data_IF_636102939814
#
_entry.id   IF_636102939814
#
_cell.length_a   1.000
_cell.length_b   1.000
_cell.length_c   1.000
_cell.angle_alpha   90.00
_cell.angle_beta   90.00
_cell.angle_gamma   90.00
#
_symmetry.space_group_name_H-M   'P 1'
#
loop_
_entity.id
_entity.type
_entity.pdbx_description
1 polymer ?
#
# COMPACT_ATOMS: atom_id res chain seq x y z
N UNK A 1 1.52 9.68 29.08
CA UNK A 1 0.76 10.08 27.80
C UNK A 1 1.52 10.94 27.24
N UNK A 2 2.15 10.97 26.28
CA UNK A 2 3.33 12.23 25.21
C UNK A 2 2.92 11.43 23.98
N UNK A 3 1.98 12.10 23.19
CA UNK A 3 1.49 12.62 21.96
C UNK A 3 2.71 13.23 21.15
N UNK A 4 3.13 12.49 20.38
CA UNK A 4 4.15 13.30 18.56
C UNK A 4 3.37 14.10 17.79
N UNK A 5 4.17 15.47 18.03
CA UNK A 5 3.56 16.52 17.12
C UNK A 5 3.60 16.05 15.72
N UNK A 6 2.86 16.41 14.32
CA UNK A 6 3.20 16.26 13.32
C UNK A 6 2.87 18.09 12.80
N UNK A 7 3.85 18.91 12.04
CA UNK A 7 3.86 19.72 12.01
C UNK A 7 3.20 19.98 10.54
N UNK A 8 2.44 21.38 10.41
CA UNK A 8 2.18 21.21 8.89
C UNK A 8 2.54 22.99 8.51
N UNK A 9 3.31 22.92 7.07
CA UNK A 9 3.61 23.77 7.10
C UNK A 9 2.83 24.77 5.90
N UNK A 10 2.50 25.75 6.85
CA UNK A 10 1.70 26.78 5.62
C UNK A 10 2.46 28.30 5.07
N UNK A 11 2.26 28.10 3.59
CA UNK A 11 3.15 28.61 3.01
C UNK A 11 2.48 30.45 3.01
N UNK A 12 3.20 31.64 3.75
CA UNK A 12 2.86 32.99 3.70
C UNK A 12 2.72 33.19 2.54
N UNK A 13 1.76 33.96 2.00
CA UNK A 13 1.76 34.85 0.80
C UNK A 13 1.11 36.32 0.97
N UNK A 14 2.38 36.94 1.27
CA UNK A 14 2.57 38.33 1.90
C UNK A 14 1.89 39.44 0.55
N UNK A 15 0.87 39.97 0.73
CA UNK A 15 0.12 41.09 0.39
C UNK A 15 1.19 42.25 1.05
N UNK A 16 1.78 43.08 -0.40
CA UNK A 16 1.89 44.03 -0.38
C UNK A 16 1.24 45.21 -1.05
N UNK A 17 0.39 46.19 -0.35
CA UNK A 17 -0.38 47.35 -1.10
C UNK A 17 0.85 48.02 -1.76
N UNK A 18 0.55 48.67 -2.93
CA UNK A 18 1.37 49.48 -3.51
C UNK A 18 0.26 50.87 -3.84
N UNK A 19 0.97 52.09 -3.40
CA UNK A 19 0.20 53.36 -3.45
C UNK A 19 -0.42 53.90 -4.76
N UNK A 20 -1.47 54.58 -4.91
CA UNK A 20 -1.81 55.81 -6.15
C UNK A 20 -1.00 56.63 -6.57
N UNK A 21 -0.73 56.48 -8.04
CA UNK A 21 -1.07 58.44 -8.31
C UNK A 21 0.30 57.79 -10.49
N UNK A 22 -0.24 58.30 -10.80
CA UNK A 22 0.63 59.01 -12.03
C UNK A 22 -0.72 60.05 -13.04
N UNK A 23 -0.18 61.39 -13.09
CA UNK A 23 -1.26 62.01 -13.60
C UNK A 23 -1.35 62.32 -15.27
N UNK A 24 -2.40 62.54 -15.53
CA UNK A 24 -2.62 63.38 -16.96
C UNK A 24 -1.53 63.87 -17.89
N UNK A 25 -1.28 63.38 -19.26
CA UNK A 25 -1.55 63.74 -20.44
C UNK A 25 -2.70 62.99 -21.63
N UNK A 26 -3.61 64.42 -21.52
CA UNK A 26 -4.34 63.65 -22.60
C UNK A 26 -3.45 64.30 -23.73
N UNK A 27 -3.83 63.76 -24.68
CA UNK A 27 -3.92 64.56 -26.07
C UNK A 27 -4.99 64.04 -26.88
N UNK A 28 -5.69 65.22 -27.65
CA UNK A 28 -6.63 65.19 -28.60
C UNK A 28 -6.38 64.42 -30.06
N UNK A 29 -7.16 63.43 -29.78
CA UNK A 29 -6.79 62.81 -31.05
C UNK A 29 -8.66 62.85 -31.92
N UNK A 30 -8.70 63.69 -33.38
CA UNK A 30 -9.91 63.81 -34.11
C UNK A 30 -10.76 63.41 -34.30
N UNK A 31 -12.18 63.91 -34.62
CA UNK A 31 -13.36 63.23 -34.69
C UNK A 31 -13.20 61.90 -35.56
N UNK A 32 -13.40 60.85 -35.51
CA UNK A 32 -13.82 59.59 -36.26
C UNK A 32 -15.10 59.55 -36.65
N UNK A 33 -15.14 60.03 -38.14
CA UNK A 33 -17.05 60.17 -38.64
C UNK A 33 -17.13 58.39 -38.27
N UNK A 34 -18.60 57.93 -36.91
CA UNK A 34 -19.05 56.93 -37.48
C UNK A 34 -20.15 55.84 -38.62
N UNK A 35 -19.26 55.65 -39.75
CA UNK A 35 -20.02 54.72 -40.20
C UNK A 35 -20.71 53.56 -39.69
N UNK A 36 -22.08 53.08 -39.44
CA UNK A 36 -22.20 51.99 -38.76
C UNK A 36 -21.75 50.90 -39.41
N UNK A 37 -21.20 49.75 -38.95
CA UNK A 37 -20.64 48.35 -39.33
C UNK A 37 -22.11 47.99 -40.27
N UNK A 38 -21.68 47.16 -41.17
CA UNK A 38 -22.88 45.83 -41.61
C UNK A 38 -23.11 44.92 -40.55
N UNK A 39 -24.31 44.30 -40.66
CA UNK A 39 -24.75 43.64 -39.47
C UNK A 39 -23.94 41.69 -39.84
N UNK A 40 -23.32 41.44 -39.35
CA UNK A 40 -22.36 40.26 -39.25
C UNK A 40 -23.52 38.80 -39.64
N UNK A 41 -23.06 38.59 -40.62
CA UNK A 41 -24.03 37.20 -41.04
C UNK A 41 -23.23 36.24 -40.02
N UNK A 42 -24.17 35.10 -39.95
CA UNK A 42 -24.11 33.91 -38.78
C UNK A 42 -23.06 32.92 -39.47
N UNK A 43 -22.03 33.20 -39.34
CA UNK A 43 -21.02 32.28 -39.56
C UNK A 43 -21.84 30.56 -38.87
N UNK A 44 -22.53 29.93 -40.30
CA UNK A 44 -22.85 28.49 -40.36
C UNK A 44 -21.46 27.40 -39.81
N UNK A 45 -21.68 27.27 -38.37
CA UNK A 45 -21.08 26.57 -37.68
C UNK A 45 -20.72 25.28 -38.78
N UNK A 46 -19.51 24.83 -39.35
CA UNK A 46 -19.45 23.46 -39.69
C UNK A 46 -19.51 22.37 -38.76
N UNK A 47 -20.74 21.51 -38.62
CA UNK A 47 -20.44 20.69 -37.53
C UNK A 47 -19.44 19.54 -37.83
N UNK A 48 -18.35 19.44 -36.95
CA UNK A 48 -17.47 18.58 -37.04
C UNK A 48 -18.05 17.01 -36.97
N UNK A 49 -17.30 16.60 -37.83
CA UNK A 49 -17.91 14.85 -37.58
C UNK A 49 -17.32 14.54 -36.70
N UNK A 50 -18.33 13.54 -35.90
CA UNK A 50 -17.98 12.78 -35.03
C UNK A 50 -17.32 11.68 -35.45
N UNK A 51 -15.85 11.26 -34.83
CA UNK A 51 -15.52 10.22 -35.09
C UNK A 51 -16.39 9.20 -34.85
N UNK A 52 -16.67 7.77 -35.66
CA UNK A 52 -17.74 7.11 -35.09
C UNK A 52 -16.72 5.82 -35.05
N UNK A 53 -15.85 5.95 -33.75
CA UNK A 53 -15.27 4.44 -33.18
C UNK A 53 -16.46 3.62 -33.66
N UNK A 54 -15.86 2.31 -34.27
CA UNK A 54 -16.77 1.41 -34.44
C UNK A 54 -17.29 0.66 -33.11
N UNK A 55 -18.59 0.28 -32.40
CA UNK A 55 -18.43 -0.45 -30.96
C UNK A 55 -17.56 -1.67 -30.88
N UNK A 56 -17.39 -2.27 -31.56
CA UNK A 56 -16.63 -3.58 -31.83
C UNK A 56 -15.88 -3.80 -31.52
N UNK A 57 -14.81 -2.37 -31.65
CA UNK A 57 -13.43 -2.50 -31.36
C UNK A 57 -13.11 -1.69 -29.56
N UNK A 58 -14.36 -0.96 -29.41
CA UNK A 58 -14.86 -0.64 -28.08
C UNK A 58 -14.59 -1.40 -27.11
N UNK A 59 -15.61 -2.24 -27.35
CA UNK A 59 -16.12 -3.94 -26.41
C UNK A 59 -14.68 -4.48 -26.32
N UNK A 60 -14.03 -4.89 -27.44
CA UNK A 60 -12.51 -5.59 -27.77
C UNK A 60 -11.69 -5.05 -26.79
N UNK A 61 -11.44 -3.70 -26.93
CA UNK A 61 -9.99 -3.26 -25.93
C UNK A 61 -10.53 -2.86 -24.56
N UNK A 62 -11.80 -2.77 -24.01
CA UNK A 62 -12.57 -2.96 -23.09
C UNK A 62 -12.17 -4.48 -22.35
N UNK A 63 -12.85 -5.36 -23.36
CA UNK A 63 -12.45 -6.75 -22.60
C UNK A 63 -11.20 -7.15 -22.26
N UNK A 64 -9.71 -7.08 -23.22
CA UNK A 64 -8.59 -7.07 -23.42
C UNK A 64 -7.92 -6.41 -22.23
N UNK A 65 -7.97 -5.42 -21.70
CA UNK A 65 -7.82 -4.32 -20.61
C UNK A 65 -8.16 -4.87 -19.12
N UNK A 66 -9.48 -5.00 -19.44
CA UNK A 66 -10.37 -6.21 -17.99
C UNK A 66 -9.54 -7.59 -17.79
N UNK A 67 -8.96 -7.77 -18.39
CA UNK A 67 -7.94 -9.55 -18.61
C UNK A 67 -6.94 -8.87 -18.15
N UNK A 68 -6.26 -8.52 -18.82
CA UNK A 68 -4.34 -7.72 -17.92
C UNK A 68 -4.68 -7.29 -16.77
N UNK A 69 -5.71 -6.15 -16.44
CA UNK A 69 -5.79 -6.01 -15.53
C UNK A 69 -6.09 -6.72 -14.15
N UNK A 70 -6.98 -8.02 -14.63
CA UNK A 70 -6.83 -8.97 -14.18
C UNK A 70 -5.81 -10.32 -13.59
N UNK A 71 -5.21 -10.26 -14.50
CA UNK A 71 -3.38 -10.79 -14.35
C UNK A 71 -2.58 -10.13 -13.45
N UNK A 72 -2.27 -8.80 -14.07
CA UNK A 72 -1.87 -8.21 -13.06
C UNK A 72 -1.95 -8.32 -11.26
N UNK A 73 -3.37 -8.38 -11.17
CA UNK A 73 -3.70 -8.24 -9.50
C UNK A 73 -3.11 -9.36 -9.31
N UNK A 74 -3.77 -10.47 -9.86
CA UNK A 74 -3.39 -11.52 -9.32
C UNK A 74 -1.72 -12.10 -9.36
N UNK A 75 -0.99 -11.70 -10.33
CA UNK A 75 0.43 -11.80 -10.19
C UNK A 75 0.72 -10.96 -9.05
N UNK A 76 0.43 -9.71 -8.40
CA UNK A 76 0.77 -8.60 -7.41
C UNK A 76 0.12 -9.73 -6.53
N UNK A 77 -0.63 -10.19 -6.12
CA UNK A 77 -1.15 -10.83 -5.14
C UNK A 77 -0.26 -12.10 -4.79
N UNK A 78 -0.05 -13.29 -5.86
CA UNK A 78 1.12 -13.96 -5.89
C UNK A 78 2.35 -13.47 -5.41
N UNK A 79 3.15 -12.64 -5.97
CA UNK A 79 4.24 -12.06 -5.27
C UNK A 79 4.19 -11.49 -3.72
N UNK A 80 3.11 -11.04 -3.14
CA UNK A 80 2.53 -10.60 -2.34
C UNK A 80 2.94 -11.85 -0.73
N UNK A 81 2.29 -13.00 -1.43
CA UNK A 81 2.35 -14.03 -0.50
C UNK A 81 3.59 -14.48 -0.54
N UNK A 82 4.22 -14.37 -1.49
CA UNK A 82 5.63 -15.31 -1.70
C UNK A 82 6.60 -14.39 -0.65
N UNK A 83 6.51 -12.63 -0.41
CA UNK A 83 7.22 -11.84 0.05
C UNK A 83 7.12 -12.42 1.75
N UNK A 84 5.51 -12.32 1.78
CA UNK A 84 5.08 -12.47 3.07
C UNK A 84 5.70 -13.88 4.03
N UNK A 85 6.09 -14.84 2.91
CA UNK A 85 6.33 -16.06 3.57
C UNK A 85 8.16 -16.14 3.60
N UNK A 86 8.89 -15.23 2.42
CA UNK A 86 10.14 -14.93 2.51
C UNK A 86 10.69 -14.00 4.06
N UNK A 87 9.82 -13.31 4.48
CA UNK A 87 9.75 -12.63 5.72
C UNK A 87 9.96 -13.51 7.12
N UNK A 88 9.08 -14.38 7.04
CA UNK A 88 8.78 -15.49 7.93
C UNK A 88 9.84 -16.65 8.04
N UNK A 89 10.93 -16.64 6.96
CA UNK A 89 11.40 -17.70 6.48
C UNK A 89 12.61 -18.24 7.59
N UNK A 90 12.25 -19.19 8.25
CA UNK A 90 13.09 -19.65 9.75
C UNK A 90 13.31 -18.86 10.94
N UNK A 91 11.84 -18.27 11.16
CA UNK A 91 11.48 -16.98 11.79
C UNK A 91 9.62 -17.60 12.27
N UNK A 92 9.75 -17.25 13.47
CA UNK A 92 8.53 -17.28 14.46
C UNK A 92 7.37 -17.00 13.08
N UNK A 93 6.55 -18.26 12.78
CA UNK A 93 5.64 -17.36 11.83
C UNK A 93 4.15 -16.42 12.20
N UNK A 94 4.37 -16.27 13.54
CA UNK A 94 3.21 -15.90 14.71
C UNK A 94 4.06 -14.12 14.73
N UNK A 95 4.82 -14.03 15.05
CA UNK A 95 5.39 -12.65 15.49
C UNK A 95 7.08 -12.45 14.80
N UNK A 96 7.63 -13.19 13.71
CA UNK A 96 8.52 -12.73 13.04
C UNK A 96 9.89 -13.11 13.60
N UNK A 97 10.40 -13.30 15.18
CA UNK A 97 11.13 -13.04 15.72
C UNK A 97 11.93 -14.25 15.88
N UNK A 98 13.18 -14.48 15.94
CA UNK A 98 14.21 -15.63 16.04
C UNK A 98 13.75 -16.46 17.01
N UNK A 99 13.95 -18.07 16.48
CA UNK A 99 13.66 -19.32 17.10
C UNK A 99 14.99 -19.59 18.04
N UNK A 100 15.23 -20.32 19.09
CA UNK A 100 15.99 -20.33 19.84
C UNK A 100 15.88 -22.56 20.08
N UNK A 101 17.00 -22.84 19.67
CA UNK A 101 17.12 -24.38 20.15
C UNK A 101 16.99 -24.90 21.38
N UNK A 102 16.17 -25.76 21.86
CA UNK A 102 15.91 -26.12 23.58
C UNK A 102 16.02 -27.70 23.41
N UNK A 103 16.70 -28.08 24.49
CA UNK A 103 17.03 -29.41 24.73
C UNK A 103 15.98 -30.32 25.36
N UNK A 104 15.44 -31.09 24.94
CA UNK A 104 14.05 -31.46 25.72
C UNK A 104 14.16 -32.81 25.37
N UNK A 105 14.44 -33.55 27.02
CA UNK A 105 14.74 -34.97 26.82
C UNK A 105 15.70 -35.42 26.01
N UNK A 106 16.53 -35.23 25.47
CA UNK A 106 17.28 -35.62 24.15
C UNK A 106 16.75 -35.20 22.52
N UNK A 107 15.55 -34.36 22.50
CA UNK A 107 15.26 -33.86 21.18
C UNK A 107 15.36 -32.42 21.41
N UNK A 108 15.87 -32.01 19.83
CA UNK A 108 16.01 -30.74 19.86
C UNK A 108 14.84 -30.15 19.13
N UNK A 109 14.10 -28.62 20.17
CA UNK A 109 13.00 -27.95 19.47
C UNK A 109 13.18 -26.80 19.26
N UNK A 110 12.77 -25.94 18.72
CA UNK A 110 12.61 -24.64 18.35
C UNK A 110 11.77 -23.58 19.26
N UNK A 111 12.00 -22.93 19.81
CA UNK A 111 11.27 -22.04 20.90
C UNK A 111 11.09 -20.71 20.27
N UNK A 112 9.99 -20.26 20.58
CA UNK A 112 10.22 -18.46 20.28
C UNK A 112 10.27 -17.69 21.25
N UNK A 113 11.14 -16.60 21.12
CA UNK A 113 11.84 -16.01 22.89
C UNK A 113 10.42 -15.05 22.97
N UNK A 114 9.80 -14.72 21.95
CA UNK A 114 8.66 -13.36 22.01
C UNK A 114 7.19 -14.05 22.54
N UNK A 115 7.02 -15.27 21.62
CA UNK A 115 5.34 -15.58 21.66
C UNK A 115 5.92 -16.85 22.59
N UNK A 116 6.56 -17.35 23.14
CA UNK A 116 6.62 -18.37 23.60
C UNK A 116 6.28 -19.72 22.70
N UNK A 117 5.61 -19.63 21.63
CA UNK A 117 5.71 -20.82 20.53
C UNK A 117 6.52 -22.21 20.25
N UNK A 118 6.25 -23.09 21.01
CA UNK A 118 6.61 -24.03 20.06
C UNK A 118 6.77 -24.88 19.02
N UNK A 119 7.71 -24.95 18.33
CA UNK A 119 7.93 -25.60 17.07
C UNK A 119 8.68 -26.43 16.72
N UNK A 120 8.18 -27.63 15.92
CA UNK A 120 9.02 -28.76 16.09
C UNK A 120 8.67 -29.76 14.92
N UNK A 121 9.26 -30.18 13.84
CA UNK A 121 9.13 -31.17 13.00
C UNK A 121 8.53 -32.78 13.20
N UNK A 122 8.42 -33.34 12.12
CA UNK A 122 7.43 -34.38 12.28
C UNK A 122 7.92 -35.52 13.04
N UNK A 123 9.22 -35.45 12.21
CA UNK A 123 9.97 -36.61 13.25
C UNK A 123 11.00 -36.13 14.92
N UNK A 124 10.95 -35.05 15.67
CA UNK A 124 11.28 -34.42 16.28
C UNK A 124 9.63 -34.85 17.40
N UNK A 125 8.49 -34.41 16.50
CA UNK A 125 7.13 -34.83 17.43
C UNK A 125 7.51 -36.47 17.94
N UNK A 126 7.33 -37.27 16.58
CA UNK A 126 7.60 -38.21 16.20
C UNK A 126 8.65 -39.54 18.06
N UNK A 127 9.74 -38.95 17.66
CA UNK A 127 11.07 -39.09 18.96
C UNK A 127 10.49 -38.84 20.14
N UNK A 128 9.47 -37.50 20.62
CA UNK A 128 9.38 -37.04 21.40
C UNK A 128 7.96 -38.40 22.22
N UNK A 129 7.08 -38.71 21.19
CA UNK A 129 6.40 -39.65 21.80
C UNK A 129 6.91 -41.15 22.01
N UNK A 130 8.02 -41.69 21.31
CA UNK A 130 8.52 -43.06 21.61
C UNK A 130 9.43 -42.77 22.80
N UNK A 131 9.66 -42.04 23.45
CA UNK A 131 10.13 -42.20 24.60
C UNK A 131 9.61 -42.22 25.85
N UNK A 132 9.96 -43.53 27.09
CA UNK A 132 9.11 -43.67 27.59
C UNK A 132 9.59 -42.86 29.45
N UNK A 133 8.75 -41.48 29.23
CA UNK A 133 8.08 -40.91 30.35
C UNK A 133 7.22 -40.52 31.07
N UNK A 134 6.53 -40.15 32.25
CA UNK A 134 5.65 -40.00 33.39
C UNK A 134 4.32 -40.34 32.87
N UNK A 135 2.82 -40.97 33.03
CA UNK A 135 2.03 -40.80 31.99
C UNK A 135 1.46 -39.76 32.29
N UNK A 136 1.55 -38.70 32.30
CA UNK A 136 0.59 -37.75 32.27
C UNK A 136 1.53 -36.38 31.19
N UNK A 137 0.57 -36.64 29.94
CA UNK A 137 1.07 -35.47 29.34
C UNK A 137 0.85 -33.96 29.26
N UNK A 138 -0.15 -33.85 30.08
CA UNK A 138 -0.43 -32.64 30.63
C UNK A 138 0.63 -32.33 31.44
N UNK A 139 1.57 -32.86 32.39
CA UNK A 139 2.59 -32.78 33.32
C UNK A 139 3.72 -32.57 32.04
N UNK A 140 3.77 -33.32 30.95
CA UNK A 140 4.83 -32.87 29.83
C UNK A 140 4.74 -31.56 29.09
N UNK A 141 2.70 -30.75 29.11
CA UNK A 141 2.85 -29.80 28.42
C UNK A 141 3.60 -28.85 29.48
N UNK A 142 2.59 -28.91 30.74
CA UNK A 142 3.18 -27.99 31.72
C UNK A 142 4.87 -27.42 32.17
N UNK A 143 5.36 -29.13 31.96
CA UNK A 143 6.90 -29.07 31.73
C UNK A 143 7.58 -27.86 30.71
N UNK A 144 6.75 -28.00 29.65
CA UNK A 144 7.22 -27.48 28.33
C UNK A 144 7.04 -25.78 28.06
N UNK A 145 6.13 -25.40 29.10
CA UNK A 145 5.56 -24.04 29.64
C UNK A 145 6.63 -23.79 30.82
N UNK A 146 6.58 -24.27 31.74
CA UNK A 146 7.30 -23.53 32.88
C UNK A 146 8.94 -24.22 32.67
N UNK A 147 9.60 -24.59 31.70
CA UNK A 147 10.87 -24.59 31.42
C UNK A 147 10.72 -23.52 30.76
N UNK A 148 9.91 -22.81 29.97
CA UNK A 148 10.34 -21.79 29.28
C UNK A 148 11.60 -19.90 29.35
N UNK A 149 12.10 -21.00 30.33
CA UNK A 149 13.73 -19.93 30.23
C UNK A 149 14.54 -21.13 31.12
N UNK A 150 15.59 -21.32 30.20
CA UNK A 150 16.58 -21.99 30.72
C UNK A 150 17.37 -21.36 29.28
N UNK A 151 17.94 -19.85 29.60
CA UNK A 151 19.22 -19.37 30.35
C UNK A 151 20.77 -20.15 29.73
#
# INVERSE_FOLDING_TARGET
MRSYAGTAIASRVSLRRHPAACPSQIRAVTRCASRPLPPLRPRRRRRRRAMTHNKNEDEYFARRDAELLRQQRAAARKSAVEAERKTHYMKCPKCGYDLITGDWDGVKIEQCTNCHGVWADAAEVEALLKRPTPPNILARVFRAVAKGVTR
#
